data_IF_428580377565
#
_entry.id   IF_428580377565
#
_cell.length_a   1.000
_cell.length_b   1.000
_cell.length_c   1.000
_cell.angle_alpha   90.00
_cell.angle_beta   90.00
_cell.angle_gamma   90.00
#
_symmetry.space_group_name_H-M   'P 1'
#
loop_
_entity.id
_entity.type
_entity.pdbx_description
1 polymer ?
#
# COMPACT_ATOMS: atom_id res chain seq x y z
N UNK A 1 18.29 -10.80 -16.52
CA UNK A 1 16.97 -10.62 -17.33
C UNK A 1 15.98 -11.33 -16.28
N UNK A 2 15.02 -10.46 -15.22
CA UNK A 2 14.03 -11.86 -14.92
C UNK A 2 13.33 -12.11 -16.18
N UNK A 3 12.83 -12.98 -16.19
CA UNK A 3 11.84 -13.93 -17.16
C UNK A 3 10.82 -13.12 -16.77
N UNK A 4 10.37 -11.85 -18.08
CA UNK A 4 8.82 -11.56 -17.77
C UNK A 4 7.40 -12.64 -17.94
N UNK A 5 7.42 -13.39 -16.81
CA UNK A 5 6.31 -14.33 -16.93
C UNK A 5 5.47 -14.11 -17.84
N UNK A 6 4.81 -14.93 -18.74
CA UNK A 6 3.57 -14.69 -19.58
C UNK A 6 2.24 -14.18 -19.26
N UNK A 7 1.87 -13.29 -19.05
CA UNK A 7 0.25 -12.86 -18.05
C UNK A 7 -0.63 -13.81 -17.66
N UNK A 8 -0.46 -14.77 -18.29
CA UNK A 8 -1.69 -16.26 -18.24
C UNK A 8 -0.96 -16.75 -16.94
N UNK A 9 0.87 -17.10 -17.02
CA UNK A 9 1.40 -17.70 -15.86
C UNK A 9 1.41 -16.56 -14.60
N UNK A 10 1.64 -15.31 -14.76
CA UNK A 10 1.21 -14.85 -13.66
C UNK A 10 0.48 -14.40 -12.93
N UNK A 11 -1.14 -14.47 -13.30
CA UNK A 11 -2.20 -14.94 -12.69
C UNK A 11 -3.06 -15.83 -12.98
N UNK A 12 -3.00 -17.47 -12.41
CA UNK A 12 -3.66 -18.36 -12.87
C UNK A 12 -5.11 -18.30 -12.88
N UNK A 13 -5.53 -17.25 -11.44
CA UNK A 13 -6.34 -17.83 -11.30
C UNK A 13 -7.56 -16.95 -12.01
N UNK A 14 -6.79 -15.89 -12.94
CA UNK A 14 -7.63 -15.00 -13.66
C UNK A 14 -7.66 -15.49 -15.11
N UNK A 15 -6.77 -16.43 -15.30
CA UNK A 15 -6.66 -17.24 -16.84
C UNK A 15 -8.17 -17.26 -17.84
N UNK A 16 -9.03 -17.89 -16.74
CA UNK A 16 -10.63 -18.63 -17.19
C UNK A 16 -11.35 -17.06 -17.24
N UNK A 17 -10.97 -15.71 -16.88
CA UNK A 17 -12.35 -14.69 -16.61
C UNK A 17 -12.45 -14.10 -18.14
N UNK A 18 -13.46 -13.64 -17.67
CA UNK A 18 -13.87 -13.06 -19.31
C UNK A 18 -12.92 -11.56 -19.66
N UNK A 19 -12.73 -11.08 -20.66
CA UNK A 19 -11.79 -9.90 -21.02
C UNK A 19 -12.88 -8.96 -20.82
N UNK A 20 -12.56 -7.70 -19.73
CA UNK A 20 -13.07 -6.68 -19.51
C UNK A 20 -12.50 -5.05 -20.87
N UNK A 21 -13.53 -4.66 -20.91
CA UNK A 21 -12.81 -3.91 -21.83
C UNK A 21 -12.01 -2.30 -20.82
N UNK A 22 -10.91 -1.88 -21.61
CA UNK A 22 -10.49 -0.70 -21.22
C UNK A 22 -10.55 0.50 -21.64
N UNK A 23 -11.27 1.37 -20.71
CA UNK A 23 -11.88 2.55 -21.37
C UNK A 23 -10.82 3.49 -21.38
N UNK A 24 -10.53 4.40 -22.18
CA UNK A 24 -9.79 5.29 -22.47
C UNK A 24 -9.76 6.21 -21.29
N UNK A 25 -8.32 6.19 -21.07
CA UNK A 25 -7.51 6.93 -19.90
C UNK A 25 -8.23 8.50 -20.48
N UNK A 26 -8.90 9.88 -19.39
CA UNK A 26 -8.87 10.92 -19.56
C UNK A 26 -7.49 12.06 -19.70
N UNK A 27 -8.16 12.70 -19.78
CA UNK A 27 -7.05 13.78 -19.95
C UNK A 27 -6.18 14.39 -18.75
N UNK A 28 -6.73 14.15 -17.61
CA UNK A 28 -6.49 14.37 -16.03
C UNK A 28 -5.61 13.13 -15.52
N UNK A 29 -6.06 12.19 -16.39
CA UNK A 29 -4.57 10.99 -15.74
C UNK A 29 -3.77 10.83 -16.89
N UNK A 30 -2.74 11.61 -16.69
CA UNK A 30 -1.64 11.62 -17.25
C UNK A 30 -0.26 11.42 -15.92
N UNK A 31 0.59 10.53 -17.01
CA UNK A 31 1.98 9.90 -15.67
C UNK A 31 3.12 10.33 -16.64
N UNK A 32 4.22 10.92 -15.66
CA UNK A 32 5.90 10.95 -16.20
C UNK A 32 6.29 9.80 -16.62
N UNK A 33 6.77 9.47 -17.98
CA UNK A 33 7.31 8.15 -18.35
C UNK A 33 8.75 8.20 -17.30
N UNK A 34 9.13 6.78 -17.23
CA UNK A 34 9.92 6.11 -16.35
C UNK A 34 11.20 6.36 -17.53
N UNK A 35 12.59 7.24 -16.92
CA UNK A 35 13.57 7.83 -17.50
C UNK A 35 14.27 8.48 -16.56
N UNK A 36 15.71 9.12 -17.19
CA UNK A 36 16.60 9.96 -16.14
C UNK A 36 17.65 9.22 -15.26
N UNK A 37 18.50 9.94 -14.74
CA UNK A 37 19.62 9.54 -13.71
C UNK A 37 19.25 8.70 -12.37
N UNK A 38 18.48 9.90 -11.72
CA UNK A 38 17.78 9.59 -10.62
C UNK A 38 17.13 8.02 -10.29
N UNK A 39 16.10 8.02 -11.48
CA UNK A 39 15.20 6.84 -11.89
C UNK A 39 16.37 5.71 -12.24
N UNK A 40 17.57 5.88 -13.18
CA UNK A 40 18.94 4.85 -13.44
C UNK A 40 19.46 4.36 -11.95
N UNK A 41 19.91 5.17 -11.28
CA UNK A 41 20.57 5.19 -10.03
C UNK A 41 19.49 4.30 -8.57
N UNK A 42 17.93 4.60 -8.67
CA UNK A 42 16.82 4.19 -7.85
C UNK A 42 17.33 2.72 -8.46
N UNK A 43 16.82 2.60 -9.48
CA UNK A 43 16.89 1.04 -10.55
C UNK A 43 18.02 0.39 -9.85
N UNK A 44 19.31 1.12 -10.20
CA UNK A 44 20.48 0.48 -10.45
C UNK A 44 20.56 -0.37 -8.56
N UNK A 45 20.15 0.52 -7.85
CA UNK A 45 20.49 0.05 -6.05
C UNK A 45 19.41 -1.26 -5.88
N UNK A 46 18.35 -0.62 -6.17
CA UNK A 46 17.18 -2.30 -6.23
C UNK A 46 17.75 -3.36 -7.11
N UNK A 47 18.62 -3.68 -8.45
CA UNK A 47 19.00 -4.44 -8.45
C UNK A 47 20.14 -5.21 -7.97
N UNK A 48 21.20 -4.39 -7.69
CA UNK A 48 22.08 -4.91 -6.98
C UNK A 48 21.97 -5.33 -5.19
N UNK A 49 20.79 -4.91 -4.66
CA UNK A 49 20.48 -5.41 -3.77
C UNK A 49 19.38 -6.57 -3.63
N UNK A 50 19.43 -6.83 -4.90
CA UNK A 50 18.41 -8.06 -5.43
C UNK A 50 16.92 -8.13 -5.00
N UNK A 51 16.62 -6.76 -4.28
CA UNK A 51 15.08 -6.22 -4.23
C UNK A 51 13.94 -6.04 -4.72
N UNK A 52 13.32 -6.18 -4.67
CA UNK A 52 11.65 -6.47 -5.19
C UNK A 52 11.34 -5.49 -4.89
N UNK A 53 10.25 -4.20 -5.57
CA UNK A 53 9.44 -3.15 -5.36
C UNK A 53 8.04 -3.72 -5.86
N UNK A 54 6.97 -2.87 -5.20
CA UNK A 54 5.59 -2.68 -5.71
C UNK A 54 5.69 -1.94 -6.42
N UNK A 55 6.36 -1.03 -6.82
CA UNK A 55 6.01 0.14 -7.71
C UNK A 55 6.60 -0.55 -9.38
N UNK A 56 7.03 -1.75 -9.46
CA UNK A 56 7.73 -2.61 -10.62
C UNK A 56 6.60 -3.48 -10.95
N UNK A 57 6.35 -4.70 -9.67
CA UNK A 57 5.22 -5.80 -9.44
C UNK A 57 3.69 -5.17 -9.56
N UNK A 58 3.03 -4.30 -9.60
CA UNK A 58 1.95 -3.65 -9.53
C UNK A 58 1.91 -2.88 -10.77
N UNK A 59 2.76 -2.31 -11.73
CA UNK A 59 2.43 -2.01 -12.81
C UNK A 59 2.22 0.13 -12.48
N UNK A 60 3.33 0.57 -11.03
CA UNK A 60 2.60 1.73 -10.61
C UNK A 60 2.98 3.11 -11.37
N UNK A 61 1.60 3.47 -12.06
CA UNK A 61 1.79 4.62 -12.45
C UNK A 61 2.69 5.64 -12.25
N UNK A 62 3.20 6.05 -10.69
CA UNK A 62 4.11 7.34 -10.48
C UNK A 62 5.57 6.59 -10.57
N UNK A 63 5.90 5.24 -10.92
CA UNK A 63 6.85 4.54 -10.54
C UNK A 63 8.54 5.85 -11.64
N UNK A 64 8.03 6.36 -12.54
CA UNK A 64 8.93 7.46 -13.51
C UNK A 64 9.03 8.42 -12.29
N UNK A 65 8.19 8.98 -11.68
CA UNK A 65 8.70 10.34 -10.51
C UNK A 65 9.11 9.84 -9.40
N UNK A 66 8.72 8.89 -8.74
CA UNK A 66 8.87 8.26 -7.38
C UNK A 66 10.36 7.99 -7.50
N UNK A 67 10.64 7.19 -8.68
CA UNK A 67 12.37 6.58 -8.89
C UNK A 67 13.59 7.48 -8.99
N UNK A 68 12.64 8.93 -9.50
CA UNK A 68 13.35 9.91 -10.40
C UNK A 68 14.05 10.70 -8.77
N UNK A 69 13.56 10.84 -7.93
CA UNK A 69 13.24 11.41 -6.50
C UNK A 69 13.78 10.31 -5.43
N UNK A 70 14.66 9.32 -6.20
CA UNK A 70 15.11 8.41 -5.12
C UNK A 70 14.22 7.77 -4.14
N UNK A 71 12.44 7.86 -4.47
CA UNK A 71 11.66 7.10 -3.26
C UNK A 71 11.10 5.41 -4.48
N UNK A 72 11.10 4.65 -3.34
CA UNK A 72 10.73 3.40 -4.12
C UNK A 72 10.13 2.53 -2.37
N UNK A 73 9.32 2.08 -2.87
CA UNK A 73 8.59 0.47 -2.21
C UNK A 73 8.83 0.03 -2.24
N UNK A 74 9.40 -0.80 -1.11
CA UNK A 74 10.26 -2.06 -0.91
C UNK A 74 9.16 -3.10 -0.55
N UNK A 75 9.22 -3.77 -1.53
CA UNK A 75 8.58 -5.41 -1.51
C UNK A 75 8.82 -6.42 -0.72
N UNK A 76 8.60 -7.01 0.33
CA UNK A 76 9.41 -7.97 1.32
C UNK A 76 8.87 -9.30 0.82
N UNK A 77 8.99 -10.62 1.30
CA UNK A 77 9.28 -11.83 1.29
C UNK A 77 8.38 -11.91 -0.12
N UNK A 78 9.29 -12.08 -0.92
CA UNK A 78 8.84 -12.33 -2.75
C UNK A 78 7.93 -11.60 -3.30
N UNK A 79 8.20 -12.15 -4.65
CA UNK A 79 6.77 -11.89 -5.52
C UNK A 79 5.59 -12.35 -6.09
N UNK A 80 5.30 -13.40 -5.15
CA UNK A 80 4.01 -14.20 -5.21
C UNK A 80 3.17 -14.08 -4.10
N UNK A 81 2.08 -13.70 -4.98
CA UNK A 81 1.09 -13.46 -3.31
C UNK A 81 0.17 -14.31 -3.15
N UNK A 82 0.05 -14.79 -2.14
CA UNK A 82 -0.79 -16.14 -2.01
C UNK A 82 -2.41 -15.40 -2.20
N UNK A 83 -2.39 -14.17 -2.40
CA UNK A 83 -4.28 -14.38 -2.53
C UNK A 83 -4.57 -13.35 -3.79
N UNK A 84 -5.50 -13.93 -4.69
CA UNK A 84 -5.69 -13.55 -5.99
C UNK A 84 -7.06 -12.33 -6.36
N UNK A 85 -6.85 -11.36 -5.21
CA UNK A 85 -7.59 -9.77 -5.41
C UNK A 85 -7.55 -9.46 -7.06
N UNK A 86 -8.72 -9.16 -7.46
CA UNK A 86 -8.93 -8.99 -8.73
C UNK A 86 -8.50 -7.88 -9.18
N UNK A 87 -8.07 -7.02 -8.37
CA UNK A 87 -7.65 -5.28 -9.10
C UNK A 87 -5.96 -5.28 -8.90
N UNK A 88 -5.28 -6.64 -8.57
CA UNK A 88 -3.88 -6.91 -8.21
C UNK A 88 -3.00 -6.95 -8.85
N UNK A 89 -1.91 -6.78 -9.57
CA UNK A 89 -1.10 -7.00 -10.79
C UNK A 89 0.09 -7.82 -10.23
N UNK A 90 -0.04 -7.90 -8.74
CA UNK A 90 0.86 -8.69 -8.10
C UNK A 90 0.92 -10.41 -8.85
N UNK A 91 1.67 -11.06 -9.29
CA UNK A 91 1.81 -12.29 -9.24
C UNK A 91 1.26 -13.40 -8.07
N UNK A 92 0.54 -14.26 -8.35
CA UNK A 92 -0.44 -15.63 -7.53
C UNK A 92 0.23 -16.35 -7.97
N UNK A 93 0.39 -17.33 -6.52
CA UNK A 93 0.46 -18.70 -6.61
C UNK A 93 1.34 -19.36 -4.94
N UNK A 94 1.75 -20.42 -5.35
CA UNK A 94 2.61 -21.01 -4.23
C UNK A 94 4.46 -19.99 -4.12
N UNK A 95 4.33 -19.16 -3.08
CA UNK A 95 5.81 -18.35 -2.92
C UNK A 95 6.81 -19.25 -2.48
N UNK A 96 7.90 -18.83 -2.84
CA UNK A 96 9.27 -19.51 -2.30
C UNK A 96 9.37 -19.60 -0.51
N UNK A 97 10.38 -20.28 0.07
CA UNK A 97 10.36 -19.89 1.38
C UNK A 97 11.09 -18.20 1.65
N UNK A 98 11.40 -18.20 2.78
CA UNK A 98 11.61 -16.58 3.18
C UNK A 98 13.09 -16.52 3.49
N UNK A 99 13.34 -15.62 2.66
CA UNK A 99 14.95 -14.90 3.03
C UNK A 99 15.07 -14.56 3.95
N UNK A 100 15.65 -15.19 4.76
CA UNK A 100 16.32 -14.97 6.15
C UNK A 100 17.46 -13.28 5.79
N UNK A 101 18.13 -13.03 5.40
CA UNK A 101 18.79 -11.99 4.34
C UNK A 101 18.22 -10.81 4.21
N UNK A 102 17.31 -10.75 3.68
CA UNK A 102 16.51 -9.70 3.15
C UNK A 102 16.24 -8.74 3.82
N UNK A 103 15.97 -8.69 5.23
CA UNK A 103 15.37 -7.72 6.20
C UNK A 103 17.24 -6.55 6.58
N UNK A 104 18.24 -7.49 6.15
CA UNK A 104 19.44 -6.97 6.00
C UNK A 104 19.98 -6.00 4.41
N UNK A 105 19.07 -6.54 3.50
CA UNK A 105 19.45 -5.78 2.52
C UNK A 105 18.51 -4.82 2.09
N UNK A 106 17.52 -5.11 2.48
CA UNK A 106 16.35 -3.80 2.63
C UNK A 106 17.15 -2.71 3.53
N UNK A 107 17.38 -2.70 4.77
CA UNK A 107 18.12 -1.70 5.61
C UNK A 107 19.67 -1.30 4.81
N UNK A 108 20.09 -1.75 3.83
CA UNK A 108 21.61 -1.34 3.28
C UNK A 108 20.94 -0.31 2.11
N UNK A 109 19.76 -0.71 1.41
CA UNK A 109 19.34 -0.28 0.50
C UNK A 109 18.65 1.17 0.99
N UNK A 110 17.96 1.18 2.01
CA UNK A 110 16.83 2.31 2.46
C UNK A 110 18.47 3.15 3.34
N UNK A 111 19.59 3.06 3.75
CA UNK A 111 21.15 3.84 4.01
C UNK A 111 21.44 4.30 3.00
N UNK A 112 21.57 3.22 1.49
CA UNK A 112 22.36 3.54 0.67
C UNK A 112 21.69 4.82 -0.25
N UNK A 113 20.72 4.98 -0.18
CA UNK A 113 19.23 5.59 -1.07
C UNK A 113 19.13 7.11 -0.15
N UNK A 114 19.70 7.46 1.19
CA UNK A 114 19.62 8.09 2.54
C UNK A 114 18.22 8.29 2.52
N UNK A 115 16.93 7.52 2.73
CA UNK A 115 16.00 7.66 2.60
C UNK A 115 15.53 8.63 4.02
N UNK A 116 14.84 9.49 3.77
CA UNK A 116 14.28 10.26 5.21
C UNK A 116 13.03 9.40 5.75
N UNK A 117 12.30 8.89 4.73
CA UNK A 117 11.32 8.27 5.01
C UNK A 117 10.87 6.61 3.83
N UNK A 118 10.83 5.67 4.48
CA UNK A 118 10.95 4.35 3.91
C UNK A 118 9.60 4.14 4.06
N UNK A 119 8.62 3.06 2.87
CA UNK A 119 7.54 2.27 2.47
C UNK A 119 8.10 0.66 2.25
N UNK A 120 7.57 0.02 3.12
CA UNK A 120 7.87 -1.05 3.13
C UNK A 120 6.64 -2.15 3.42
N UNK A 121 6.48 -2.95 2.34
CA UNK A 121 4.94 -3.37 1.96
C UNK A 121 5.68 -4.95 2.02
N UNK A 122 4.61 -6.07 1.76
CA UNK A 122 4.80 -7.56 1.04
C UNK A 122 3.35 -7.83 0.28
N UNK A 123 3.63 -9.23 0.05
CA UNK A 123 2.66 -10.28 -0.66
C UNK A 123 2.06 -10.49 0.86
N UNK A 124 0.81 -11.30 0.45
CA UNK A 124 0.03 -12.07 1.24
C UNK A 124 0.90 -13.32 1.38
N UNK A 125 0.83 -14.10 2.54
CA UNK A 125 1.61 -15.15 3.30
C UNK A 125 0.39 -16.14 3.44
N UNK A 126 -0.45 -16.05 3.15
CA UNK A 126 -1.49 -17.22 4.18
C UNK A 126 -0.77 -18.42 4.57
N UNK A 127 0.89 -19.18 3.63
CA UNK A 127 1.31 -20.11 3.71
C UNK A 127 1.85 -19.89 4.93
N UNK A 128 2.13 -19.09 5.60
CA UNK A 128 3.36 -18.81 6.68
C UNK A 128 2.44 -18.82 8.21
N UNK A 129 2.39 -19.35 9.16
CA UNK A 129 1.78 -19.51 10.77
C UNK A 129 1.72 -18.05 11.25
N UNK A 130 2.29 -17.35 11.06
CA UNK A 130 2.31 -15.71 11.43
C UNK A 130 1.96 -14.86 10.04
N UNK A 131 1.95 -15.08 9.26
CA UNK A 131 1.46 -14.10 8.01
C UNK A 131 2.73 -13.51 7.48
N UNK A 132 4.07 -13.71 8.36
CA UNK A 132 4.80 -13.10 8.05
C UNK A 132 5.67 -11.52 8.75
N UNK A 133 4.73 -11.84 9.89
CA UNK A 133 4.67 -10.93 11.01
C UNK A 133 5.99 -10.64 11.65
N UNK A 134 6.97 -11.64 12.20
CA UNK A 134 8.10 -11.33 12.14
C UNK A 134 9.23 -11.19 11.36
N UNK A 135 9.10 -11.22 10.17
CA UNK A 135 9.86 -10.82 8.88
C UNK A 135 9.63 -9.43 9.15
N UNK A 136 8.29 -8.64 9.04
CA UNK A 136 8.54 -6.96 9.03
C UNK A 136 8.87 -7.05 10.44
N UNK A 137 8.86 -7.44 11.10
CA UNK A 137 9.39 -7.27 12.66
C UNK A 137 10.91 -7.24 12.38
N UNK A 138 11.47 -8.01 12.05
CA UNK A 138 13.36 -8.11 11.71
C UNK A 138 13.39 -7.16 10.65
N UNK A 139 12.61 -6.40 9.35
CA UNK A 139 13.08 -5.49 8.56
C UNK A 139 13.29 -3.91 8.87
N UNK A 140 11.91 -3.78 9.88
CA UNK A 140 11.80 -2.64 10.78
C UNK A 140 12.71 -2.45 11.67
N UNK A 141 12.97 -3.73 12.56
CA UNK A 141 14.39 -3.22 13.34
C UNK A 141 15.60 -2.62 12.60
N UNK A 142 15.93 -3.72 11.71
CA UNK A 142 17.46 -3.75 10.39
C UNK A 142 17.56 -2.17 10.25
N UNK A 143 16.30 -1.54 9.82
CA UNK A 143 16.39 -0.53 9.11
C UNK A 143 16.51 0.43 10.36
N UNK A 144 15.88 0.33 11.28
CA UNK A 144 16.06 1.42 12.61
C UNK A 144 17.42 1.17 13.07
N UNK A 145 18.08 0.10 12.78
CA UNK A 145 19.51 0.22 13.18
C UNK A 145 20.58 0.49 12.36
N UNK A 146 20.39 0.58 11.11
CA UNK A 146 21.15 1.57 10.51
C UNK A 146 21.37 2.65 10.21
N UNK A 147 19.39 3.10 10.33
CA UNK A 147 19.17 4.19 9.40
C UNK A 147 18.11 5.26 10.50
N UNK A 148 18.53 5.63 11.64
CA UNK A 148 17.57 5.52 12.98
C UNK A 148 16.55 6.88 13.06
N UNK A 149 17.51 7.95 12.00
CA UNK A 149 16.71 9.12 11.59
C UNK A 149 15.62 8.56 10.82
N UNK A 150 15.68 7.56 10.07
CA UNK A 150 14.37 7.41 8.70
C UNK A 150 13.50 6.51 8.83
N UNK A 151 12.11 7.71 9.02
CA UNK A 151 10.63 7.35 9.57
C UNK A 151 10.42 6.12 8.78
N UNK A 152 9.70 4.96 9.02
CA UNK A 152 9.19 3.66 8.54
C UNK A 152 7.74 3.47 8.70
N UNK A 153 6.97 3.46 7.18
CA UNK A 153 5.95 3.26 7.52
C UNK A 153 5.66 1.00 6.61
N UNK A 154 4.83 0.53 7.32
CA UNK A 154 4.37 -0.72 6.88
C UNK A 154 3.57 -0.37 6.24
N UNK A 155 3.37 -1.25 5.22
CA UNK A 155 2.19 -1.62 4.73
C UNK A 155 1.72 -3.03 4.61
N UNK A 156 1.19 -3.56 5.22
CA UNK A 156 0.63 -5.11 5.84
C UNK A 156 -0.27 -5.50 5.32
N UNK A 157 -0.19 -6.91 5.30
CA UNK A 157 -1.78 -7.92 4.97
C UNK A 157 -2.47 -7.99 6.43
N UNK A 158 -3.62 -8.27 6.22
CA UNK A 158 -4.65 -8.19 7.05
C UNK A 158 -4.30 -9.43 8.13
N UNK A 159 -3.53 -10.00 8.07
CA UNK A 159 -3.16 -11.34 9.05
C UNK A 159 -4.52 -12.26 9.05
N UNK A 160 -5.55 -12.60 8.34
CA UNK A 160 -6.91 -12.35 8.73
C UNK A 160 -6.84 -14.64 8.95
N UNK A 161 -5.59 -14.85 8.39
CA UNK A 161 -5.52 -16.63 8.99
C UNK A 161 -4.84 -16.93 10.57
N UNK A 162 -4.27 -16.07 10.54
CA UNK A 162 -3.15 -15.92 11.66
C UNK A 162 -3.80 -16.16 13.41
N UNK A 163 -3.30 -16.55 14.40
CA UNK A 163 -3.18 -16.06 15.54
C UNK A 163 -3.61 -13.93 15.85
N UNK A 164 -4.28 -13.82 15.99
CA UNK A 164 -4.43 -12.17 16.85
C UNK A 164 -3.15 -11.65 17.31
N UNK A 165 -2.55 -12.72 18.13
CA UNK A 165 -1.31 -12.42 19.00
C UNK A 165 -0.03 -11.71 17.87
N UNK A 166 0.05 -12.13 16.62
CA UNK A 166 1.12 -11.73 15.96
C UNK A 166 1.11 -9.99 15.52
N UNK A 167 -0.20 -9.92 15.38
CA UNK A 167 -0.28 -7.68 15.57
C UNK A 167 0.73 -7.63 16.60
N UNK A 168 0.95 -8.15 17.86
CA UNK A 168 1.74 -7.59 18.83
C UNK A 168 3.17 -7.38 18.79
N UNK A 169 3.74 -8.26 17.62
CA UNK A 169 5.32 -8.48 17.04
C UNK A 169 5.47 -7.59 15.83
N UNK A 170 4.77 -6.84 15.67
CA UNK A 170 4.86 -5.88 14.18
C UNK A 170 4.76 -4.79 15.18
N UNK A 171 3.80 -4.43 16.08
CA UNK A 171 3.24 -3.10 17.29
C UNK A 171 4.39 -2.86 17.98
N UNK A 172 5.64 -4.41 18.34
CA UNK A 172 6.60 -3.70 19.35
C UNK A 172 7.59 -3.37 18.58
N UNK A 173 7.73 -3.85 17.45
CA UNK A 173 9.10 -3.22 16.49
C UNK A 173 9.13 -1.87 15.94
N UNK A 174 7.77 -1.00 16.53
CA UNK A 174 7.54 0.34 15.80
C UNK A 174 7.70 0.97 15.26
N UNK A 175 6.78 0.76 14.13
CA UNK A 175 6.96 1.29 12.92
C UNK A 175 6.61 2.61 13.25
N UNK A 176 6.90 3.75 12.38
CA UNK A 176 6.24 5.45 12.48
C UNK A 176 4.57 5.12 11.68
N UNK A 177 4.43 4.91 11.32
CA UNK A 177 3.22 4.44 10.02
C UNK A 177 2.69 3.00 10.13
N UNK A 178 1.51 2.68 10.39
CA UNK A 178 0.75 1.13 10.53
C UNK A 178 -0.10 1.24 9.38
N UNK A 179 -0.12 0.94 7.97
CA UNK A 179 -0.86 1.13 6.73
C UNK A 179 -1.50 -0.21 6.92
N UNK A 180 -3.05 -0.30 6.54
CA UNK A 180 -3.23 -1.56 5.74
C UNK A 180 -4.66 -0.80 5.09
N UNK A 181 -4.77 -1.28 3.73
CA UNK A 181 -5.72 -0.32 2.66
C UNK A 181 -6.71 -1.36 2.71
N UNK A 182 -8.16 -1.18 2.77
CA UNK A 182 -9.44 -1.06 2.60
C UNK A 182 -9.46 -1.87 1.31
N UNK A 183 -9.25 -1.18 -0.09
CA UNK A 183 -9.01 -1.06 -1.23
C UNK A 183 -10.36 -0.47 -1.48
N UNK A 184 -11.69 -0.85 -0.81
CA UNK A 184 -12.43 -0.70 -1.92
C UNK A 184 -13.73 -0.87 -1.03
N UNK A 185 -15.12 -0.31 -1.20
CA UNK A 185 -16.52 -0.64 -0.38
C UNK A 185 -16.82 -1.71 0.15
N UNK A 186 -17.87 -2.04 1.36
CA UNK A 186 -17.93 -3.07 1.88
C UNK A 186 -19.04 -4.00 0.26
N UNK A 187 -19.45 -3.65 0.39
CA UNK A 187 -20.59 -4.18 -0.60
C UNK A 187 -19.68 -4.95 -2.01
N UNK A 188 -18.32 -4.17 -2.11
CA UNK A 188 -17.22 -5.05 -3.56
C UNK A 188 -16.53 -5.98 -2.65
N UNK A 189 -16.51 -5.98 -1.66
CA UNK A 189 -15.27 -7.04 -1.21
C UNK A 189 -15.11 -8.31 -1.92
N UNK A 190 -16.69 -8.87 -1.84
CA UNK A 190 -16.99 -10.61 -2.78
C UNK A 190 -16.27 -10.68 -3.98
N UNK A 191 -15.92 -9.11 -4.87
CA UNK A 191 -15.99 -9.53 -6.39
C UNK A 191 -14.64 -8.66 -6.49
N UNK A 192 -14.10 -7.62 -5.66
CA UNK A 192 -12.99 -7.00 -5.67
C UNK A 192 -11.73 -7.89 -4.74
N UNK A 193 -11.89 -8.06 -3.46
CA UNK A 193 -11.15 -8.86 -2.76
C UNK A 193 -11.57 -9.79 -1.84
N UNK A 194 -11.73 -11.34 -2.42
CA UNK A 194 -12.64 -12.12 -2.39
C UNK A 194 -11.60 -13.04 -0.43
N UNK A 195 -10.51 -12.75 -1.00
CA UNK A 195 -9.90 -13.17 0.41
C UNK A 195 -9.62 -12.69 1.59
N UNK A 196 -10.46 -10.62 1.77
CA UNK A 196 -10.06 -10.21 2.86
C UNK A 196 -12.07 -10.41 3.41
N UNK A 197 -11.27 -9.52 4.44
CA UNK A 197 -12.86 -9.20 5.24
C UNK A 197 -12.84 -7.78 5.59
N UNK A 198 -13.91 -6.94 5.48
CA UNK A 198 -14.07 -5.72 5.74
C UNK A 198 -14.28 -4.77 7.26
N UNK A 199 -14.71 -6.07 8.08
CA UNK A 199 -14.51 -5.20 8.93
C UNK A 199 -13.08 -6.21 9.80
N UNK A 200 -13.19 -7.28 9.45
CA UNK A 200 -11.52 -7.56 10.04
C UNK A 200 -10.39 -6.26 9.63
N UNK A 201 -10.40 -6.03 8.65
CA UNK A 201 -9.57 -5.27 7.92
C UNK A 201 -9.40 -3.87 8.79
N UNK A 202 -10.47 -3.23 9.41
CA UNK A 202 -11.00 -2.14 10.32
C UNK A 202 -10.46 -2.94 11.79
N UNK A 203 -10.89 -3.07 12.20
CA UNK A 203 -10.04 -3.93 13.39
C UNK A 203 -9.07 -4.24 13.49
N UNK A 204 -8.32 -4.38 12.88
CA UNK A 204 -6.92 -4.75 12.67
C UNK A 204 -6.47 -3.22 13.05
N UNK A 205 -6.72 -2.18 12.34
CA UNK A 205 -5.92 -0.95 12.40
C UNK A 205 -6.44 -0.10 13.45
N UNK A 206 -7.72 -0.68 14.11
CA UNK A 206 -8.16 -0.21 15.52
C UNK A 206 -7.49 -0.45 16.68
N UNK A 207 -7.00 -1.94 16.55
CA UNK A 207 -5.95 -2.77 17.84
C UNK A 207 -4.28 -1.99 17.99
N UNK A 208 -4.27 -1.19 16.44
CA UNK A 208 -2.73 -0.96 16.62
C UNK A 208 -3.10 0.16 17.48
N UNK A 209 -4.28 0.94 17.40
CA UNK A 209 -4.24 2.48 18.12
C UNK A 209 -4.23 1.48 19.44
N UNK A 210 -5.46 0.90 20.20
CA UNK A 210 -5.72 0.68 21.37
C UNK A 210 -4.06 0.02 22.09
N UNK A 211 -3.41 -0.59 21.21
CA UNK A 211 -1.95 -1.55 21.40
C UNK A 211 -0.74 0.36 21.84
N UNK A 212 -0.79 0.79 20.43
CA UNK A 212 0.62 1.73 20.77
C UNK A 212 -0.52 3.31 20.10
N UNK A 213 -0.90 3.79 21.06
CA UNK A 213 -1.97 5.37 20.21
C UNK A 213 -0.30 6.06 19.72
N UNK A 214 0.40 6.02 19.72
CA UNK A 214 1.88 6.71 19.01
C UNK A 214 2.13 6.64 17.69
N UNK A 215 1.84 5.08 17.33
CA UNK A 215 1.63 4.91 15.83
C UNK A 215 0.50 5.87 15.45
N UNK A 216 0.75 5.96 13.96
CA UNK A 216 0.38 6.33 13.05
C UNK A 216 -0.45 5.45 12.41
N UNK A 217 -1.89 5.57 12.57
CA UNK A 217 -2.70 4.58 11.28
C UNK A 217 -3.17 5.14 10.14
N UNK A 218 -3.00 4.06 8.61
CA UNK A 218 -3.16 4.59 7.42
C UNK A 218 -3.54 3.61 7.04
N UNK A 219 -4.80 4.50 6.41
CA UNK A 219 -6.01 3.12 5.38
C UNK A 219 -5.90 4.43 3.53
N UNK A 220 -6.53 3.26 2.81
CA UNK A 220 -6.18 3.75 1.79
C UNK A 220 -7.63 3.01 0.53
N UNK A 221 -8.35 3.31 -0.25
CA UNK A 221 -9.09 3.01 -1.15
C UNK A 221 -9.19 3.34 -3.20
N UNK A 222 -9.51 2.79 -3.60
CA UNK A 222 -9.35 3.15 -4.84
C UNK A 222 -11.37 3.49 -5.25
N UNK A 223 -11.15 4.16 -6.31
CA UNK A 223 -12.66 4.70 -6.45
C UNK A 223 -12.65 4.34 -7.87
N UNK A 224 -13.76 3.92 -8.27
CA UNK A 224 -13.99 3.52 -9.85
C UNK A 224 -13.86 2.29 -9.93
N UNK A 225 -14.63 1.78 -8.94
CA UNK A 225 -14.89 0.18 -8.80
C UNK A 225 -15.60 -0.34 -9.06
N UNK A 226 -17.09 0.62 -9.26
CA UNK A 226 -18.89 0.46 -9.00
C UNK A 226 -18.97 1.13 -8.08
N UNK A 227 -18.46 1.98 -7.10
CA UNK A 227 -19.10 2.35 -5.91
C UNK A 227 -19.35 3.23 -6.29
N UNK A 228 -20.75 3.91 -4.91
CA UNK A 228 -21.00 5.43 -5.08
C UNK A 228 -20.29 6.00 -3.88
N UNK A 229 -20.78 7.62 -4.17
CA UNK A 229 -20.45 8.54 -3.05
C UNK A 229 -20.60 8.29 -1.75
N UNK A 230 -22.09 7.87 -1.19
CA UNK A 230 -22.76 7.43 -0.09
C UNK A 230 -21.62 6.25 0.65
N UNK A 231 -21.65 5.30 -0.17
CA UNK A 231 -20.51 4.22 0.17
C UNK A 231 -19.32 4.60 0.53
N UNK A 232 -18.61 5.85 -0.24
CA UNK A 232 -17.17 6.10 -0.03
C UNK A 232 -17.39 7.09 1.07
N UNK A 233 -18.20 7.84 1.92
CA UNK A 233 -18.19 8.66 2.86
C UNK A 233 -18.48 7.72 4.12
N UNK A 234 -19.65 6.64 3.58
CA UNK A 234 -19.73 5.76 5.11
C UNK A 234 -18.29 5.12 5.11
N UNK A 235 -17.17 4.37 4.36
CA UNK A 235 -16.15 3.88 4.55
C UNK A 235 -15.16 5.24 5.37
N UNK A 236 -15.29 6.42 4.93
CA UNK A 236 -14.44 7.38 6.07
C UNK A 236 -15.11 7.35 7.16
N UNK A 237 -16.44 6.83 7.69
CA UNK A 237 -16.98 6.94 8.92
C UNK A 237 -16.99 5.75 9.35
N UNK A 238 -16.73 4.89 9.02
CA UNK A 238 -16.28 3.47 9.50
C UNK A 238 -14.58 3.27 10.13
N UNK A 239 -13.30 4.12 9.21
CA UNK A 239 -12.50 4.58 9.47
C UNK A 239 -12.41 5.33 10.41
N UNK A 240 -13.24 6.32 10.49
CA UNK A 240 -12.92 7.15 11.90
C UNK A 240 -13.48 6.64 13.06
N UNK A 241 -14.36 5.86 12.68
CA UNK A 241 -14.61 4.99 13.55
C UNK A 241 -13.79 3.85 14.73
N UNK A 242 -12.54 3.60 14.07
CA UNK A 242 -11.46 2.79 13.88
C UNK A 242 -10.41 3.64 14.31
N UNK A 243 -10.29 5.19 14.68
CA UNK A 243 -9.66 6.12 14.58
C UNK A 243 -8.37 6.39 13.71
N UNK A 244 -8.48 6.08 12.35
CA UNK A 244 -7.33 5.87 11.80
C UNK A 244 -7.06 7.41 11.27
N UNK A 245 -5.67 7.43 11.26
CA UNK A 245 -5.33 9.28 11.22
C UNK A 245 -5.23 9.24 9.70
N UNK A 246 -4.60 8.62 8.49
CA UNK A 246 -4.32 9.10 7.20
C UNK A 246 -5.44 8.20 6.47
N UNK A 247 -6.18 8.72 5.61
CA UNK A 247 -6.76 8.01 4.44
C UNK A 247 -6.43 8.69 3.11
N UNK A 248 -5.92 7.86 2.21
CA UNK A 248 -5.81 8.24 0.45
C UNK A 248 -6.74 7.38 0.01
N UNK A 249 -7.30 8.46 -1.33
CA UNK A 249 -8.22 7.92 -2.22
C UNK A 249 -7.39 8.07 -3.43
N UNK A 250 -7.39 7.13 -4.60
CA UNK A 250 -6.93 7.11 -5.67
C UNK A 250 -7.88 6.38 -6.77
N UNK A 251 -7.42 6.91 -7.95
CA UNK A 251 -8.29 6.06 -9.17
C UNK A 251 -8.03 4.53 -8.94
N UNK A 252 -8.79 3.56 -9.20
CA UNK A 252 -8.13 2.39 -9.80
C UNK A 252 -8.15 2.78 -11.63
N UNK A 253 -6.66 1.94 -11.67
CA UNK A 253 -6.40 1.66 -12.83
C UNK A 253 -5.83 0.09 -13.52
N UNK A 254 -7.10 -0.25 -14.33
CA UNK A 254 -7.26 -1.83 -14.23
C UNK A 254 -5.47 -2.14 -15.30
N UNK A 255 -4.75 -3.52 -15.02
CA UNK A 255 -3.59 -3.38 -15.06
C UNK A 255 -3.88 -4.54 -16.47
N UNK A 256 -4.81 -5.24 -16.54
CA UNK A 256 -5.16 -5.82 -17.81
C UNK A 256 -6.36 -6.13 -18.22
N UNK A 257 -6.87 -6.51 -19.30
CA UNK A 257 -8.66 -7.02 -19.44
C UNK A 257 -8.66 -7.88 -18.88
N UNK A 258 -7.71 -8.85 -17.81
CA UNK A 258 -8.10 -9.79 -17.13
C UNK A 258 -8.63 -9.52 -15.91
N UNK A 259 -8.06 -7.71 -15.47
CA UNK A 259 -8.96 -7.60 -13.94
C UNK A 259 -9.72 -7.12 -13.91
N UNK A 260 -10.22 -7.08 -12.87
CA UNK A 260 -11.79 -6.04 -12.45
C UNK A 260 -11.63 -5.06 -13.70
N UNK A 261 -13.01 -4.53 -14.15
CA UNK A 261 -13.24 -3.41 -15.08
C UNK A 261 -13.22 -1.95 -14.04
N UNK A 262 -12.68 -0.72 -14.92
CA UNK A 262 -13.18 0.02 -14.61
C UNK A 262 -14.37 0.41 -14.71
N UNK A 263 -14.89 1.06 -13.95
CA UNK A 263 -16.65 1.21 -13.91
C UNK A 263 -16.21 2.70 -14.36
N UNK A 264 -15.94 3.43 -13.53
CA UNK A 264 -16.08 5.23 -14.18
C UNK A 264 -14.89 5.60 -13.93
N UNK A 265 -14.13 6.74 -14.84
CA UNK A 265 -13.06 7.46 -14.24
C UNK A 265 -13.63 8.47 -13.22
N UNK A 266 -13.24 8.89 -12.05
CA UNK A 266 -13.58 10.22 -11.26
C UNK A 266 -13.28 11.31 -11.40
N UNK A 267 -13.89 12.27 -11.60
CA UNK A 267 -13.29 13.56 -11.58
C UNK A 267 -12.09 14.20 -10.70
N UNK A 268 -11.49 15.15 -11.01
CA UNK A 268 -10.58 16.03 -9.80
C UNK A 268 -11.52 16.49 -9.36
N UNK A 269 -12.56 16.93 -9.62
CA UNK A 269 -13.63 18.04 -8.53
C UNK A 269 -14.39 17.08 -7.67
N UNK A 270 -14.66 16.00 -8.18
CA UNK A 270 -15.11 14.80 -7.08
C UNK A 270 -14.11 14.52 -5.98
N UNK A 271 -12.72 14.21 -6.50
CA UNK A 271 -11.55 14.27 -5.29
C UNK A 271 -11.60 14.84 -4.80
N UNK A 272 -11.48 16.15 -5.01
CA UNK A 272 -11.55 17.44 -4.25
C UNK A 272 -12.61 17.46 -3.49
N UNK A 273 -13.69 17.00 -3.68
CA UNK A 273 -14.89 16.89 -2.55
C UNK A 273 -14.72 15.97 -1.31
N UNK A 274 -14.39 14.74 -1.73
CA UNK A 274 -13.68 13.56 -0.91
C UNK A 274 -12.83 13.97 0.43
N UNK A 275 -11.90 15.17 -0.25
CA UNK A 275 -10.59 15.34 0.32
C UNK A 275 -11.32 16.24 1.14
N UNK A 276 -11.86 17.24 1.14
CA UNK A 276 -12.39 18.15 1.86
C UNK A 276 -13.88 17.50 2.78
N UNK A 277 -14.04 16.22 2.56
CA UNK A 277 -15.54 15.25 2.99
C UNK A 277 -14.40 14.59 4.68
N UNK A 278 -13.51 14.45 3.75
CA UNK A 278 -12.78 13.28 4.65
C UNK A 278 -11.98 14.41 5.63
N UNK A 279 -11.37 15.56 5.54
CA UNK A 279 -10.97 16.75 6.35
C UNK A 279 -12.29 16.89 7.52
N UNK A 280 -13.59 17.38 7.00
CA UNK A 280 -14.67 17.39 7.64
C UNK A 280 -14.61 16.79 8.86
N UNK A 281 -14.40 15.39 8.54
CA UNK A 281 -14.84 13.73 9.70
C UNK A 281 -13.64 13.80 10.13
N UNK A 282 -12.54 15.02 10.35
CA UNK A 282 -11.52 14.46 11.54
C UNK A 282 -10.36 13.75 10.87
N UNK A 283 -9.82 13.55 10.19
CA UNK A 283 -8.95 12.79 9.83
C UNK A 283 -7.28 14.03 9.84
N UNK A 284 -6.47 13.36 10.14
CA UNK A 284 -5.46 14.34 10.25
C UNK A 284 -4.80 14.63 8.78
N UNK A 285 -4.72 13.42 8.32
CA UNK A 285 -4.52 14.07 6.67
C UNK A 285 -5.18 12.81 5.70
N UNK A 286 -5.41 13.48 4.46
CA UNK A 286 -5.76 13.00 3.37
C UNK A 286 -5.14 13.71 2.22
N UNK A 287 -5.28 12.42 1.32
CA UNK A 287 -4.47 12.38 0.14
C UNK A 287 -5.69 11.62 -0.95
N UNK A 288 -6.10 12.64 -2.08
CA UNK A 288 -7.22 12.12 -2.94
C UNK A 288 -6.91 12.80 -4.10
N UNK A 289 -6.21 12.29 -4.74
CA UNK A 289 -6.36 12.19 -6.29
C UNK A 289 -5.92 11.09 -7.46
N UNK A 290 -6.41 11.52 -8.83
CA UNK A 290 -6.31 10.43 -9.52
C UNK A 290 -5.06 9.35 -9.11
N UNK A 291 -4.21 9.79 -8.65
CA UNK A 291 -2.82 9.43 -9.01
C UNK A 291 -2.19 9.00 -7.55
N UNK A 292 -3.08 9.30 -6.66
CA UNK A 292 -2.76 9.03 -5.35
C UNK A 292 -2.90 7.63 -5.15
N UNK A 293 -1.51 7.23 -4.68
CA UNK A 293 -1.27 5.30 -4.33
C UNK A 293 -0.83 5.91 -2.21
N UNK A 294 -1.04 4.36 -1.76
CA UNK A 294 -0.91 4.37 -0.51
C UNK A 294 0.85 4.98 -0.48
N UNK A 295 1.08 4.85 -1.16
CA UNK A 295 3.16 5.39 -0.79
C UNK A 295 3.55 6.57 -1.25
N UNK A 296 2.71 7.38 -2.69
CA UNK A 296 2.95 8.48 -3.26
C UNK A 296 2.92 9.53 -2.42
N UNK A 297 3.93 10.43 -2.15
CA UNK A 297 4.76 11.30 -1.44
C UNK A 297 4.63 10.74 0.13
N UNK A 298 4.53 9.73 0.44
CA UNK A 298 4.38 9.03 1.98
C UNK A 298 5.63 9.95 2.69
N UNK A 299 6.67 10.53 2.94
CA UNK A 299 7.70 11.47 3.13
C UNK A 299 7.13 12.34 3.38
N UNK A 300 6.39 13.70 2.05
CA UNK A 300 6.22 14.95 2.57
C UNK A 300 4.10 14.63 3.41
N UNK A 301 3.84 13.68 3.21
CA UNK A 301 2.81 13.26 3.84
C UNK A 301 2.63 13.12 5.15
N UNK A 302 3.92 12.29 5.74
CA UNK A 302 4.14 11.82 7.27
C UNK A 302 4.36 13.48 7.77
N UNK A 303 5.08 14.05 7.42
CA UNK A 303 5.73 15.08 7.85
C UNK A 303 4.31 15.95 7.97
N UNK A 304 3.89 16.58 7.26
CA UNK A 304 2.26 17.12 7.61
C UNK A 304 1.29 15.84 8.89
N UNK A 305 1.29 15.02 8.31
CA UNK A 305 0.91 14.00 9.35
C UNK A 305 1.23 14.31 11.29
N UNK A 306 2.37 14.37 10.85
CA UNK A 306 3.40 14.72 12.13
C UNK A 306 2.84 15.91 13.08
N UNK A 307 2.60 17.37 11.62
CA UNK A 307 2.43 18.59 12.48
C UNK A 307 1.05 18.40 12.76
N UNK A 308 0.10 17.69 11.95
CA UNK A 308 -1.57 17.94 12.26
C UNK A 308 -1.49 17.53 13.93
N UNK A 309 -0.89 16.61 14.21
CA UNK A 309 -1.05 15.59 15.29
C UNK A 309 -0.71 16.63 16.44
N UNK A 310 0.94 17.40 15.93
CA UNK A 310 1.64 18.08 17.14
C UNK A 310 -0.15 19.33 17.53
N UNK A 311 -0.27 19.72 16.58
CA UNK A 311 -1.75 20.79 16.21
C UNK A 311 -2.31 20.32 17.48
N UNK A 312 -3.20 19.52 16.96
CA UNK A 312 -4.10 18.70 17.86
C UNK A 312 -3.93 18.76 19.36
N UNK A 313 -2.75 18.20 19.74
CA UNK A 313 -2.56 17.88 21.09
C UNK A 313 -1.87 19.30 21.63
N UNK A 314 -2.15 20.62 21.16
CA UNK A 314 -1.94 21.74 21.49
C UNK A 314 -3.35 22.04 21.40
N UNK A 315 -4.13 22.21 20.99
CA UNK A 315 -5.72 22.70 21.32
C UNK A 315 -6.34 22.22 21.91
N UNK A 316 -6.14 21.01 22.85
CA UNK A 316 -6.96 20.13 23.72
C UNK A 316 -7.09 20.00 25.17
#
# INVERSE_FOLDING_TARGET
>A
MRDLKIPEQRHPEKAHRQDNAQPKKPKWIRVKAPGGKGYAETHKIMRENNLVTVCEEAGCPNVGECWSQGHATMMIMGEICTRGCTFCNIATGRPDDLDAFEPGRVAHAVQKLGLNHVVITSVDRDDLTDGGAEHFAQTIRAVRHRSPKTTIEILTPDFLKCDPSVLEVVVEAKPDVFNHNLETVPGLYPEVRPGARYFHSLRLLQRVKEMDPSIFTKSGIMVGLGEDEQQVRQVMDDMRAADIDFLTIGQYLQPTPKHHGVDRFVTPEEFASYEKAAFGKGFLMVSATPLTRSSYHAGDDFARLRDARQKKLEQG
#
